data_IF_101898419978
#
_entry.id   IF_101898419978
#
_cell.length_a   1.000
_cell.length_b   1.000
_cell.length_c   1.000
_cell.angle_alpha   90.00
_cell.angle_beta   90.00
_cell.angle_gamma   90.00
#
_symmetry.space_group_name_H-M   'P 1'
#
loop_
_entity.id
_entity.type
_entity.pdbx_description
1 polymer ?
#
# COMPACT_ATOMS: atom_id res chain seq x y z
N UNK A 1 -4.05 -5.70 -8.97
CA UNK A 1 -3.40 -5.76 -7.36
C UNK A 1 -3.71 -4.62 -6.54
N UNK A 2 -4.37 -4.75 -5.60
CA UNK A 2 -4.13 -3.66 -4.63
C UNK A 2 -3.09 -3.02 -3.96
N UNK A 3 -3.20 -2.29 -3.08
CA UNK A 3 -2.14 -1.88 -2.06
C UNK A 3 -2.09 -2.65 -1.54
N UNK A 4 -2.97 -3.35 -0.63
CA UNK A 4 -3.26 -4.27 0.03
C UNK A 4 -1.75 -5.88 -0.28
N UNK A 5 -2.74 -6.03 -1.89
CA UNK A 5 -1.59 -7.29 -2.44
C UNK A 5 -0.20 -7.15 -2.77
N UNK A 6 0.01 -5.63 -2.66
CA UNK A 6 1.59 -5.49 -2.98
C UNK A 6 2.16 -5.17 -1.50
N UNK A 7 1.58 -4.94 -0.58
CA UNK A 7 2.15 -5.06 0.66
C UNK A 7 2.95 -6.71 1.30
N UNK A 8 1.48 -7.33 0.55
CA UNK A 8 1.72 -9.10 0.96
C UNK A 8 2.80 -9.49 -0.05
N UNK A 9 2.86 -8.99 -1.18
CA UNK A 9 4.40 -9.05 -1.76
C UNK A 9 5.54 -9.01 -1.72
N UNK A 10 5.65 -7.82 -0.72
CA UNK A 10 7.01 -7.55 -0.35
C UNK A 10 7.21 -8.17 0.87
N UNK A 11 6.60 -8.61 1.90
CA UNK A 11 6.77 -8.93 3.19
C UNK A 11 4.85 -9.34 3.54
N UNK A 12 4.95 -10.89 4.86
CA UNK A 12 3.66 -10.67 4.83
C UNK A 12 3.29 -10.33 5.88
N UNK A 13 4.18 -9.73 6.63
CA UNK A 13 3.92 -8.94 7.98
C UNK A 13 3.80 -7.75 7.36
N UNK A 14 4.06 -7.17 6.86
CA UNK A 14 3.23 -5.56 5.99
C UNK A 14 1.80 -5.50 5.40
N UNK A 15 1.71 -7.03 4.87
CA UNK A 15 0.35 -7.37 4.47
C UNK A 15 -0.98 -7.74 5.73
N UNK A 16 -0.30 -8.32 6.63
CA UNK A 16 -0.91 -8.54 7.76
C UNK A 16 -1.23 -7.20 8.56
N UNK A 17 -0.09 -6.17 8.63
CA UNK A 17 0.06 -5.16 9.84
C UNK A 17 -0.50 -4.06 8.61
N UNK A 18 -1.28 -4.07 7.73
CA UNK A 18 -1.41 -3.38 6.48
C UNK A 18 -2.12 -1.95 7.24
N UNK A 19 -1.90 -0.87 7.45
CA UNK A 19 -3.14 0.31 8.07
C UNK A 19 -3.39 0.63 6.71
N UNK A 20 -3.00 1.06 6.01
CA UNK A 20 -3.14 2.64 5.21
C UNK A 20 -1.84 2.49 4.06
N UNK A 21 -2.13 3.19 2.88
CA UNK A 21 -0.92 3.28 2.03
C UNK A 21 -1.11 4.75 1.55
N UNK A 22 -0.31 5.39 1.34
CA UNK A 22 0.21 6.89 1.12
C UNK A 22 0.13 7.29 -0.46
N UNK A 23 0.07 7.61 -1.44
CA UNK A 23 0.78 7.88 -2.45
C UNK A 23 1.80 9.30 -2.62
N UNK A 24 2.66 8.80 -2.96
CA UNK A 24 3.92 9.82 -2.81
C UNK A 24 4.15 10.60 -3.48
N UNK A 25 3.23 11.04 -4.67
CA UNK A 25 2.94 12.05 -6.23
C UNK A 25 2.20 12.92 -5.22
N UNK A 26 0.90 12.21 -4.88
CA UNK A 26 -0.69 13.29 -4.36
C UNK A 26 -0.48 13.96 -2.88
N UNK A 27 0.34 13.18 -2.00
CA UNK A 27 0.43 12.86 -0.85
C UNK A 27 -0.75 12.40 0.15
N UNK A 28 -1.74 11.94 -1.38
CA UNK A 28 -2.94 11.40 -0.63
C UNK A 28 -3.03 9.91 0.29
N UNK A 29 -3.82 9.73 1.35
CA UNK A 29 -4.13 8.82 1.90
C UNK A 29 -4.91 7.68 0.98
N UNK A 30 -4.54 7.08 0.76
CA UNK A 30 -4.75 5.38 -0.41
C UNK A 30 -5.40 4.08 0.75
N UNK A 31 -6.59 3.74 0.45
CA UNK A 31 -7.01 2.66 1.46
C UNK A 31 -6.39 1.09 0.49
N UNK A 32 -6.81 0.03 1.39
CA UNK A 32 -6.83 -0.67 1.01
C UNK A 32 -7.17 -1.48 -0.49
N UNK A 33 -8.65 -1.12 -0.94
CA UNK A 33 -9.16 -1.62 -2.01
C UNK A 33 -8.20 -0.87 -3.28
N UNK A 34 -7.70 0.24 -2.99
CA UNK A 34 -7.09 0.98 -4.60
C UNK A 34 -6.27 0.20 -5.19
N UNK A 35 -6.84 -0.08 -6.56
CA UNK A 35 -5.95 -0.40 -7.41
C UNK A 35 -4.96 -0.03 -7.99
N UNK A 36 -3.97 -0.50 -8.12
CA UNK A 36 -2.41 -0.33 -8.13
C UNK A 36 -2.22 0.24 -9.98
N UNK A 37 -1.97 1.36 -10.34
CA UNK A 37 -1.56 1.64 -11.88
C UNK A 37 -0.16 1.90 -11.66
N UNK A 38 0.76 1.32 -12.79
CA UNK A 38 1.68 0.81 -13.55
C UNK A 38 2.59 2.38 -13.22
N UNK A 39 3.65 2.24 -12.34
CA UNK A 39 4.29 3.85 -11.88
C UNK A 39 3.74 4.82 -10.82
N UNK A 40 2.65 4.20 -10.17
CA UNK A 40 2.32 4.53 -9.01
C UNK A 40 3.48 4.26 -8.06
N UNK A 41 3.70 5.46 -6.90
CA UNK A 41 4.94 5.27 -5.99
C UNK A 41 3.91 5.41 -4.69
N UNK A 42 3.85 4.00 -3.80
CA UNK A 42 2.69 3.84 -2.91
C UNK A 42 3.74 3.68 -1.78
N UNK A 43 3.58 4.45 -0.61
CA UNK A 43 4.37 4.59 0.87
C UNK A 43 3.54 3.38 1.66
N UNK A 44 3.53 2.47 1.96
CA UNK A 44 2.75 1.58 2.73
C UNK A 44 3.19 1.37 4.15
N UNK A 45 2.01 2.14 4.89
CA UNK A 45 2.09 2.34 6.59
C UNK A 45 1.81 1.04 7.35
N UNK A 46 2.66 0.28 7.66
CA UNK A 46 2.14 -1.42 8.33
C UNK A 46 2.37 -0.97 10.07
N UNK A 47 1.49 -1.60 10.78
CA UNK A 47 1.59 -1.06 12.33
C UNK A 47 2.45 -2.94 12.76
N UNK A 48 3.77 -2.46 12.91
CA UNK A 48 4.41 -3.42 13.15
C UNK A 48 4.10 -3.70 14.72
#
# INVERSE_FOLDING_TARGET
>A
STARDLAYKVHTDLGEGFIRAIDARTHRVIGSDYELKDGDIIRIVAKT
#
